data_IF_639994722988
#
_entry.id   IF_639994722988
#
_cell.length_a   1.000
_cell.length_b   1.000
_cell.length_c   1.000
_cell.angle_alpha   90.00
_cell.angle_beta   90.00
_cell.angle_gamma   90.00
#
_symmetry.space_group_name_H-M   'P 1'
#
loop_
_entity.id
_entity.type
_entity.pdbx_description
1 polymer ?
#
# COMPACT_ATOMS: atom_id res chain seq x y z
N UNK A 1 5.34 11.01 -1.09
CA UNK A 1 5.68 10.96 0.47
C UNK A 1 6.43 10.93 0.96
N UNK A 2 6.96 11.86 1.67
CA UNK A 2 7.87 12.63 1.90
C UNK A 2 9.11 11.57 2.51
N UNK A 3 10.40 11.42 2.75
CA UNK A 3 11.69 11.25 3.38
C UNK A 3 11.12 11.17 5.18
N UNK A 4 11.13 10.14 5.52
CA UNK A 4 11.73 10.14 7.11
C UNK A 4 9.87 9.29 8.13
N UNK A 5 8.66 9.57 7.27
CA UNK A 5 8.03 8.47 8.03
C UNK A 5 7.98 7.32 8.57
N UNK A 6 7.90 7.37 9.74
CA UNK A 6 7.69 6.04 9.82
C UNK A 6 7.01 4.72 9.57
N UNK A 7 5.97 5.21 8.42
CA UNK A 7 5.00 4.53 7.56
C UNK A 7 5.71 3.90 6.62
N UNK A 8 7.09 4.57 5.99
CA UNK A 8 7.25 4.35 4.56
C UNK A 8 7.62 2.83 4.27
N UNK A 9 6.81 3.00 3.53
CA UNK A 9 6.70 1.05 2.95
C UNK A 9 8.04 0.99 1.93
N UNK A 10 8.48 2.03 0.80
CA UNK A 10 9.25 1.77 -0.10
C UNK A 10 10.53 1.15 -0.17
N UNK A 11 10.85 0.64 1.38
CA UNK A 11 12.28 -0.62 1.55
C UNK A 11 11.25 -1.94 1.44
N UNK A 12 10.21 -2.09 1.87
CA UNK A 12 9.53 -3.29 0.86
C UNK A 12 8.92 -3.66 -0.21
N UNK A 13 8.18 -2.78 -0.57
CA UNK A 13 7.51 -2.37 -1.72
C UNK A 13 7.81 -1.60 -3.10
N UNK A 14 9.41 -1.21 -3.17
CA UNK A 14 9.51 -0.36 -3.83
C UNK A 14 8.64 0.57 -4.41
N UNK A 15 9.29 1.49 -5.61
CA UNK A 15 8.18 2.54 -6.38
C UNK A 15 7.03 1.84 -7.07
N UNK A 16 6.22 0.84 -6.43
CA UNK A 16 5.57 0.26 -6.87
C UNK A 16 3.90 0.59 -6.88
N UNK A 17 3.48 1.21 -7.60
CA UNK A 17 2.10 1.83 -7.40
C UNK A 17 1.90 3.30 -6.85
N UNK A 18 3.53 4.05 -7.08
CA UNK A 18 3.38 5.51 -6.63
C UNK A 18 2.91 6.00 -8.01
N UNK A 19 2.32 6.88 -7.76
CA UNK A 19 2.06 7.89 -9.59
C UNK A 19 2.21 9.23 -9.48
N UNK A 20 2.66 9.50 -10.30
CA UNK A 20 3.22 11.07 -10.75
C UNK A 20 1.75 11.93 -11.00
N UNK A 21 1.23 12.62 -10.08
CA UNK A 21 0.04 13.53 -10.24
C UNK A 21 0.06 15.29 -9.90
N UNK A 22 1.23 15.25 -10.55
CA UNK A 22 1.96 16.36 -10.33
C UNK A 22 0.75 17.45 -11.68
N UNK A 23 0.57 17.48 -12.57
CA UNK A 23 -0.30 17.14 -13.78
C UNK A 23 -2.04 17.89 -13.33
N UNK A 24 -2.41 16.45 -12.15
CA UNK A 24 -3.61 16.80 -11.59
C UNK A 24 -3.65 17.85 -11.00
N UNK A 25 -2.93 17.81 -9.70
CA UNK A 25 -3.17 18.93 -9.18
C UNK A 25 -2.87 20.34 -9.62
N UNK A 26 -1.85 20.28 -10.51
CA UNK A 26 -1.88 21.67 -11.17
C UNK A 26 -3.03 22.11 -11.95
N UNK A 27 -3.77 21.14 -12.68
CA UNK A 27 -5.05 21.21 -13.12
C UNK A 27 -6.15 21.42 -12.05
N UNK A 28 -6.39 21.47 -11.01
CA UNK A 28 -6.90 21.31 -10.02
C UNK A 28 -6.84 23.16 -8.91
N UNK A 29 -5.70 23.83 -9.74
CA UNK A 29 -5.46 25.45 -9.27
C UNK A 29 -5.38 25.24 -7.55
N UNK A 30 -4.87 23.84 -6.99
CA UNK A 30 -3.99 23.95 -5.62
C UNK A 30 -2.64 24.77 -5.67
N UNK A 31 -2.56 25.45 -4.79
CA UNK A 31 -1.62 25.62 -4.27
C UNK A 31 -0.69 24.62 -3.56
N UNK A 32 0.61 24.23 -4.13
CA UNK A 32 1.69 23.34 -3.41
C UNK A 32 2.79 23.87 -3.35
N UNK A 33 3.75 23.65 -2.71
CA UNK A 33 5.28 24.06 -2.85
C UNK A 33 6.00 23.48 -3.13
N UNK A 34 5.57 21.86 -3.99
CA UNK A 34 7.01 21.04 -4.13
C UNK A 34 6.50 21.08 -5.92
N UNK A 35 7.61 21.41 -6.40
CA UNK A 35 7.66 20.89 -7.95
C UNK A 35 7.44 19.61 -8.29
N UNK A 36 6.90 18.65 -7.54
CA UNK A 36 6.25 17.26 -7.87
C UNK A 36 5.51 16.73 -6.47
N UNK A 37 4.11 16.20 -7.14
CA UNK A 37 3.42 15.46 -6.17
C UNK A 37 3.70 14.03 -7.07
N UNK A 38 3.84 12.92 -5.90
CA UNK A 38 3.34 11.57 -5.69
C UNK A 38 2.57 11.37 -4.93
N UNK A 39 1.32 11.02 -5.57
CA UNK A 39 0.17 10.05 -4.82
C UNK A 39 0.51 8.50 -4.86
N UNK A 40 -0.08 7.61 -3.53
CA UNK A 40 -0.20 6.10 -4.07
C UNK A 40 -1.82 5.87 -4.73
N UNK A 41 -1.29 4.83 -5.49
CA UNK A 41 -2.56 4.59 -5.93
C UNK A 41 -3.52 3.85 -5.03
N UNK A 42 -5.17 3.47 -5.02
CA UNK A 42 -5.53 2.78 -4.33
C UNK A 42 -5.43 1.49 -3.74
N UNK A 43 -5.01 0.66 -4.63
CA UNK A 43 -4.15 -0.76 -4.38
C UNK A 43 -2.74 -0.47 -3.65
N UNK A 44 -2.04 0.61 -4.06
CA UNK A 44 -0.44 0.66 -2.93
C UNK A 44 -1.37 1.47 -1.45
N UNK A 45 -1.96 2.29 -1.34
CA UNK A 45 -2.68 2.44 -0.37
C UNK A 45 -3.01 1.32 0.82
N UNK A 46 -3.85 0.78 -0.05
CA UNK A 46 -4.15 -0.44 1.05
C UNK A 46 -3.17 -1.30 1.25
N UNK A 47 -1.89 -1.77 0.38
CA UNK A 47 -1.09 -2.97 0.50
C UNK A 47 -0.15 -1.95 1.45
N UNK A 48 -0.41 -0.70 1.81
CA UNK A 48 0.75 -0.05 2.35
C UNK A 48 0.14 -0.44 3.62
N UNK A 49 -1.16 0.04 4.32
CA UNK A 49 -1.76 -0.17 5.54
C UNK A 49 -1.62 -1.53 5.99
N UNK A 50 -2.25 -3.11 5.02
CA UNK A 50 -1.55 -4.45 5.27
C UNK A 50 -0.53 -4.32 5.76
N UNK A 51 0.71 -3.90 5.47
CA UNK A 51 1.84 -4.13 5.37
C UNK A 51 2.31 -3.39 6.90
N UNK A 52 1.99 -2.51 6.64
CA UNK A 52 2.46 -1.62 8.26
C UNK A 52 1.86 -2.65 9.46
N UNK A 53 0.48 -3.10 9.36
CA UNK A 53 -0.15 -3.76 10.50
C UNK A 53 0.40 -5.25 10.65
N UNK A 54 0.70 -5.77 8.99
CA UNK A 54 1.76 -7.12 9.79
C UNK A 54 3.24 -6.42 10.51
N UNK A 55 3.61 -6.01 9.97
CA UNK A 55 5.13 -5.49 10.29
C UNK A 55 4.85 -5.02 12.12
N UNK A 56 3.79 -4.16 12.09
CA UNK A 56 3.90 -4.47 13.65
C UNK A 56 3.21 -5.50 14.77
N UNK A 57 2.72 -6.52 13.96
CA UNK A 57 2.20 -7.95 14.61
C UNK A 57 0.90 -7.47 14.62
N UNK A 58 0.36 -6.60 14.20
CA UNK A 58 -1.26 -6.23 14.86
C UNK A 58 -2.48 -6.89 14.47
N UNK A 59 -3.52 -7.09 14.51
CA UNK A 59 -4.20 -8.30 13.73
C UNK A 59 -4.86 -7.09 12.89
N UNK A 60 -4.91 -8.49 11.59
CA UNK A 60 -5.47 -7.87 10.01
C UNK A 60 -6.74 -8.23 9.71
N UNK A 61 -7.61 -8.38 10.84
CA UNK A 61 -8.78 -9.14 11.34
C UNK A 61 -9.81 -7.79 10.86
N UNK A 62 -9.64 -6.43 11.09
CA UNK A 62 -10.16 -5.45 10.90
C UNK A 62 -10.27 -4.80 9.17
N UNK A 63 -9.29 -5.83 7.99
CA UNK A 63 -9.19 -5.08 6.81
C UNK A 63 -9.93 -5.66 6.39
N UNK A 64 -10.72 -5.62 5.38
CA UNK A 64 -11.66 -6.26 4.54
C UNK A 64 -11.37 -5.67 3.09
N UNK A 65 -10.63 -6.58 2.49
CA UNK A 65 -10.61 -5.34 0.88
C UNK A 65 -11.86 -5.47 0.37
N UNK A 66 -13.08 -5.91 0.83
CA UNK A 66 -14.60 -5.70 0.17
C UNK A 66 -14.73 -4.46 0.37
N UNK A 67 -14.50 -4.00 1.58
CA UNK A 67 -15.08 -2.56 2.26
C UNK A 67 -14.44 -1.52 0.98
N UNK A 68 -13.44 -1.49 0.25
CA UNK A 68 -12.54 -0.38 -0.81
C UNK A 68 -12.29 -1.13 -1.83
N UNK A 69 -12.33 -2.28 -2.13
CA UNK A 69 -12.44 -3.01 -3.42
C UNK A 69 -13.48 -3.67 -4.00
N UNK A 70 -14.09 -3.23 -4.90
CA UNK A 70 -15.20 -3.43 -5.66
C UNK A 70 -14.87 -4.74 -6.65
N UNK A 71 -13.89 -4.79 -7.01
CA UNK A 71 -13.59 -5.76 -8.30
C UNK A 71 -12.59 -6.55 -7.74
N UNK A 72 -12.55 -7.96 -8.37
CA UNK A 72 -11.36 -8.79 -8.22
C UNK A 72 -10.17 -8.34 -8.51
N UNK A 73 -9.81 -7.83 -9.65
CA UNK A 73 -9.08 -6.90 -10.32
C UNK A 73 -8.21 -6.31 -9.40
N UNK A 74 -8.95 -5.57 -8.42
CA UNK A 74 -8.68 -4.39 -8.05
C UNK A 74 -8.07 -5.36 -6.78
N UNK A 75 -8.31 -6.28 -6.27
CA UNK A 75 -7.65 -7.02 -4.96
C UNK A 75 -6.54 -7.66 -5.70
N UNK A 76 -6.54 -8.09 -6.66
CA UNK A 76 -5.26 -8.95 -7.05
C UNK A 76 -4.35 -7.87 -6.99
N UNK A 77 -4.73 -6.42 -7.79
CA UNK A 77 -3.39 -5.87 -7.77
C UNK A 77 -3.12 -5.81 -6.48
N UNK A 78 -3.82 -5.09 -5.10
CA UNK A 78 -3.42 -4.94 -3.69
C UNK A 78 -2.22 -6.68 -3.29
N UNK A 79 -2.67 -8.43 -3.65
CA UNK A 79 -2.11 -8.85 -3.80
C UNK A 79 -0.16 -8.92 -4.34
N UNK A 80 -0.75 -8.26 -5.28
CA UNK A 80 0.58 -8.74 -6.48
C UNK A 80 2.02 -7.56 -5.53
N UNK A 81 1.12 -6.15 -5.00
CA UNK A 81 2.43 -5.74 -4.46
C UNK A 81 2.48 -6.12 -3.32
N UNK A 82 1.79 -6.75 -2.45
CA UNK A 82 2.29 -7.37 -1.07
C UNK A 82 3.34 -8.52 -1.53
N UNK A 83 3.35 -9.28 -2.26
CA UNK A 83 4.29 -10.27 -2.89
C UNK A 83 5.96 -9.84 -3.09
N UNK A 84 5.91 -8.94 -3.30
CA UNK A 84 7.27 -7.81 -3.07
C UNK A 84 7.80 -7.86 -1.65
N UNK A 85 6.57 -7.58 -0.76
CA UNK A 85 7.60 -7.65 0.60
C UNK A 85 8.02 -9.29 1.14
N UNK A 86 7.67 -10.36 0.18
CA UNK A 86 7.69 -11.66 0.97
C UNK A 86 9.04 -11.91 1.53
N UNK A 87 10.01 -11.91 0.31
CA UNK A 87 11.66 -11.92 1.20
C UNK A 87 12.39 -10.84 1.98
N UNK A 88 10.90 -9.60 2.58
CA UNK A 88 11.61 -8.73 3.63
C UNK A 88 10.79 -8.88 4.80
N UNK A 89 9.75 -10.40 4.88
CA UNK A 89 9.32 -10.21 5.93
C UNK A 89 9.93 -11.32 6.64
N UNK A 90 9.68 -11.56 8.31
CA UNK A 90 9.97 -12.85 8.84
C UNK A 90 8.60 -13.60 8.56
N UNK A 91 9.23 -15.01 8.49
CA UNK A 91 8.24 -15.95 8.12
C UNK A 91 7.14 -15.93 8.94
N UNK A 92 6.89 -16.05 10.09
CA UNK A 92 5.55 -15.66 10.97
C UNK A 92 4.79 -14.74 10.36
N UNK A 93 5.67 -13.54 10.04
CA UNK A 93 4.91 -12.39 9.16
C UNK A 93 4.38 -12.89 7.79
N UNK A 94 4.94 -13.46 7.21
CA UNK A 94 4.57 -13.80 5.70
C UNK A 94 3.08 -14.79 5.89
N UNK A 95 3.34 -15.59 6.49
CA UNK A 95 2.23 -16.65 6.68
C UNK A 95 1.22 -16.06 7.78
N UNK A 96 1.14 -14.81 8.42
CA UNK A 96 0.14 -14.27 8.90
C UNK A 96 -0.84 -13.47 7.73
N UNK A 97 0.07 -12.87 7.03
CA UNK A 97 -0.12 -12.40 5.85
C UNK A 97 -1.02 -12.99 4.56
N UNK A 98 -0.24 -14.56 4.43
CA UNK A 98 -1.27 -15.14 3.71
C UNK A 98 -2.23 -15.71 4.42
N UNK A 99 -2.69 -16.28 5.66
CA UNK A 99 -3.75 -15.89 6.33
C UNK A 99 -5.00 -15.47 5.89
N UNK A 100 -4.43 -13.96 6.24
CA UNK A 100 -5.29 -12.96 6.32
C UNK A 100 -6.13 -13.10 4.74
N UNK A 101 -4.76 -13.24 3.59
CA UNK A 101 -5.24 -13.04 2.64
C UNK A 101 -6.21 -14.07 1.75
N UNK A 102 -6.80 -15.25 2.60
CA UNK A 102 -7.52 -16.29 2.49
C UNK A 102 -8.81 -16.06 2.95
N UNK A 103 -8.61 -15.19 3.74
CA UNK A 103 -10.37 -14.49 4.70
C UNK A 103 -10.24 -13.00 4.38
N UNK A 104 -10.19 -12.69 3.22
CA UNK A 104 -10.25 -11.26 2.29
C UNK A 104 -10.89 -10.91 1.25
#
# INVERSE_FOLDING_TARGET
>A
MGDGCQEDTRPWLGEAGIEDVTAIVESMLVPHESPRIYAASHARAIADLVLVATKRNQPLDHIHLDDWMHTQDQKEQVYSLLSYAKDKLEPDQWRRLQEWKLSS
#
